data_IF_382675624583
#
_entry.id   IF_382675624583
#
_cell.length_a   1.000
_cell.length_b   1.000
_cell.length_c   1.000
_cell.angle_alpha   90.00
_cell.angle_beta   90.00
_cell.angle_gamma   90.00
#
_symmetry.space_group_name_H-M   'P 1'
#
loop_
_entity.id
_entity.type
_entity.pdbx_description
1 polymer ?
#
# COMPACT_ATOMS: atom_id res chain seq x y z
N UNK A 1 47.98 18.17 -10.51
CA UNK A 1 47.76 16.41 -11.00
C UNK A 1 47.92 16.08 -9.45
N UNK A 2 47.14 14.91 -9.10
CA UNK A 2 45.76 15.06 -9.19
C UNK A 2 44.61 14.44 -7.59
N UNK A 3 43.67 15.27 -8.17
CA UNK A 3 42.51 14.94 -6.95
C UNK A 3 41.83 13.88 -7.04
N UNK A 4 42.42 12.79 -6.15
CA UNK A 4 41.15 11.90 -6.38
C UNK A 4 40.92 11.42 -4.46
N UNK A 5 39.30 11.62 -4.75
CA UNK A 5 38.34 11.83 -3.65
C UNK A 5 37.87 10.75 -3.96
N UNK A 6 38.66 9.52 -3.03
CA UNK A 6 38.22 8.05 -2.55
C UNK A 6 36.86 8.13 -2.53
N UNK A 7 36.17 7.42 -3.74
CA UNK A 7 34.83 7.21 -3.94
C UNK A 7 34.05 6.60 -2.62
N UNK A 8 33.79 7.28 -1.45
CA UNK A 8 33.34 6.64 -1.01
C UNK A 8 31.50 5.37 -1.38
N UNK A 9 31.69 4.80 -1.90
CA UNK A 9 30.79 4.03 -1.87
C UNK A 9 29.36 4.05 -0.67
N UNK A 10 28.32 4.60 -1.19
CA UNK A 10 27.44 4.79 -0.07
C UNK A 10 26.90 2.79 0.04
N UNK A 11 27.38 3.05 1.01
CA UNK A 11 26.78 1.49 2.20
C UNK A 11 25.60 1.96 2.59
N UNK A 12 24.95 1.51 2.10
CA UNK A 12 23.41 1.52 2.56
C UNK A 12 23.36 0.02 3.05
N UNK A 13 23.16 -0.14 4.43
CA UNK A 13 22.84 -1.36 5.22
C UNK A 13 21.26 -1.39 4.52
N UNK A 14 20.48 -2.95 4.42
CA UNK A 14 19.84 -3.43 4.16
C UNK A 14 18.64 -3.14 5.99
N UNK A 15 19.19 -2.49 6.83
CA UNK A 15 18.21 -2.34 7.80
C UNK A 15 17.97 -0.76 7.49
N UNK A 16 19.30 0.20 6.72
CA UNK A 16 19.00 1.43 7.08
C UNK A 16 18.10 2.00 5.57
N UNK A 17 17.75 1.62 4.59
CA UNK A 17 16.47 1.52 3.86
C UNK A 17 15.03 1.26 4.15
N UNK A 18 14.92 0.36 5.95
CA UNK A 18 13.88 0.18 6.01
C UNK A 18 13.04 1.69 6.98
N UNK A 19 13.75 2.47 7.38
CA UNK A 19 13.44 3.29 8.88
C UNK A 19 13.51 4.84 7.90
N UNK A 20 13.47 5.44 7.38
CA UNK A 20 13.28 6.78 6.91
C UNK A 20 13.04 7.48 5.85
N UNK A 21 12.08 6.26 4.79
CA UNK A 21 11.27 6.88 4.16
C UNK A 21 9.91 6.64 4.43
N UNK A 22 9.45 7.76 5.45
CA UNK A 22 7.93 7.87 5.56
C UNK A 22 7.63 8.06 4.07
N UNK A 23 7.32 7.10 3.45
CA UNK A 23 6.60 7.78 2.00
C UNK A 23 5.38 8.32 2.28
N UNK A 24 5.21 9.34 2.03
CA UNK A 24 4.36 10.69 2.41
C UNK A 24 3.20 10.28 1.23
N UNK A 25 2.52 9.33 1.84
CA UNK A 25 1.51 8.78 0.93
C UNK A 25 0.06 9.73 1.53
N UNK A 26 -0.52 10.32 0.22
CA UNK A 26 -1.31 11.14 0.32
C UNK A 26 -2.64 10.92 0.98
N UNK A 27 -2.89 10.95 2.01
CA UNK A 27 -4.38 10.61 2.76
C UNK A 27 -5.49 11.75 3.00
N UNK A 28 -6.31 11.18 2.61
CA UNK A 28 -7.89 12.22 3.07
C UNK A 28 -8.69 11.36 4.18
N UNK A 29 -9.15 12.23 4.29
CA UNK A 29 -10.82 11.51 5.57
C UNK A 29 -11.97 11.43 4.49
N UNK A 30 -12.51 10.70 4.39
CA UNK A 30 -13.75 10.15 3.78
C UNK A 30 -14.69 9.46 5.06
N UNK A 31 -15.78 9.16 4.25
CA UNK A 31 -16.85 7.90 5.12
C UNK A 31 -17.54 7.02 3.54
N UNK A 32 -17.79 5.66 4.30
CA UNK A 32 -18.43 4.88 3.58
C UNK A 32 -19.41 4.56 5.00
N UNK A 33 -20.82 4.70 3.93
CA UNK A 33 -22.16 4.18 4.85
C UNK A 33 -22.21 4.98 6.17
N UNK A 34 -21.87 6.48 6.50
CA UNK A 34 -21.48 7.45 7.51
C UNK A 34 -20.31 6.91 8.59
N UNK A 35 -19.67 5.91 8.43
CA UNK A 35 -18.70 5.79 8.89
C UNK A 35 -16.91 6.85 8.54
N UNK A 36 -16.27 6.82 9.35
CA UNK A 36 -15.15 7.73 9.06
C UNK A 36 -13.93 6.95 8.91
N UNK A 37 -13.34 7.02 7.57
CA UNK A 37 -12.74 5.96 7.14
C UNK A 37 -11.13 6.99 6.63
N UNK A 38 -10.07 6.55 6.42
CA UNK A 38 -9.08 7.32 6.10
C UNK A 38 -8.52 6.71 4.79
N UNK A 39 -8.90 7.10 3.38
CA UNK A 39 -8.46 6.46 2.19
C UNK A 39 -7.08 7.01 2.08
N UNK A 40 -6.34 6.02 1.47
CA UNK A 40 -4.74 6.51 0.99
C UNK A 40 -5.13 6.29 -0.42
N UNK A 41 -4.72 7.36 -1.27
CA UNK A 41 -4.06 7.71 -2.93
C UNK A 41 -2.93 7.30 -3.55
N UNK A 42 -3.09 5.96 -4.40
CA UNK A 42 -2.09 5.19 -4.74
C UNK A 42 -2.25 5.58 -6.10
N UNK A 43 -1.71 5.80 -6.95
CA UNK A 43 -2.13 6.05 -8.30
C UNK A 43 -0.92 4.15 -9.18
N UNK A 44 0.01 4.28 -8.05
CA UNK A 44 0.25 2.56 -8.64
C UNK A 44 -0.42 1.44 -8.16
N UNK A 45 -2.13 1.78 -7.88
CA UNK A 45 -2.74 0.54 -8.02
C UNK A 45 -3.76 0.73 -8.98
N UNK A 46 -3.64 -0.90 -9.06
CA UNK A 46 -4.78 -0.72 -10.24
C UNK A 46 -6.41 -1.12 -9.94
N UNK A 47 -6.83 -1.01 -8.96
CA UNK A 47 -7.82 -1.30 -8.15
C UNK A 47 -8.11 -0.94 -7.10
N UNK A 48 -9.24 -0.06 -6.23
CA UNK A 48 -9.65 -0.14 -5.59
C UNK A 48 -9.57 -0.97 -4.30
N UNK A 49 -9.08 -1.00 -3.08
CA UNK A 49 -8.51 -2.13 -2.26
C UNK A 49 -8.80 -1.64 -0.70
N UNK A 50 -9.76 -2.31 0.09
CA UNK A 50 -10.40 -2.19 1.19
C UNK A 50 -9.72 -2.78 2.58
N UNK A 51 -9.10 -2.66 3.37
CA UNK A 51 -8.89 -3.89 4.66
C UNK A 51 -10.13 -4.67 5.01
N UNK A 52 -9.94 -5.78 5.12
CA UNK A 52 -11.01 -6.88 5.52
C UNK A 52 -11.68 -6.15 7.06
N UNK A 53 -11.16 -5.70 7.81
CA UNK A 53 -11.73 -5.29 9.10
C UNK A 53 -12.54 -3.90 8.95
N UNK A 54 -11.54 -3.15 7.59
CA UNK A 54 -12.20 -1.79 7.81
C UNK A 54 -13.45 -1.98 7.09
N UNK A 55 -13.76 -3.11 6.19
CA UNK A 55 -14.73 -3.50 5.59
C UNK A 55 -16.08 -3.79 6.71
N UNK A 56 -15.24 -4.61 7.23
CA UNK A 56 -16.64 -5.33 8.30
C UNK A 56 -17.00 -4.39 9.29
N UNK A 57 -16.25 -3.50 9.94
CA UNK A 57 -16.66 -2.39 10.74
C UNK A 57 -17.42 -1.55 9.65
N UNK A 58 -17.59 -1.14 8.70
CA UNK A 58 -18.80 -0.69 7.45
C UNK A 58 -19.98 -1.61 6.99
N UNK A 59 -19.81 -2.66 7.28
CA UNK A 59 -20.55 -3.84 6.71
C UNK A 59 -21.32 -4.21 5.58
N UNK A 60 -19.76 -4.12 5.15
CA UNK A 60 -19.26 -4.48 3.80
C UNK A 60 -19.17 -6.00 3.83
N UNK A 61 -19.70 -6.44 2.41
CA UNK A 61 -19.53 -8.13 2.73
C UNK A 61 -19.07 -8.54 1.30
N UNK A 62 -17.60 -9.24 1.00
CA UNK A 62 -17.10 -8.98 -0.13
C UNK A 62 -17.78 -10.42 -0.59
N UNK A 63 -18.44 -10.24 -2.25
CA UNK A 63 -18.84 -11.60 -2.78
C UNK A 63 -17.86 -12.19 -3.78
N UNK A 64 -17.36 -13.08 -2.80
CA UNK A 64 -16.90 -14.91 -3.07
C UNK A 64 -16.65 -14.70 -4.52
N UNK A 65 -17.67 -14.75 -5.42
CA UNK A 65 -17.77 -14.78 -6.52
C UNK A 65 -16.70 -14.07 -7.58
N UNK A 66 -16.31 -13.18 -6.95
CA UNK A 66 -16.27 -11.96 -7.79
C UNK A 66 -14.35 -11.95 -7.07
N UNK A 67 -13.85 -13.06 -6.80
CA UNK A 67 -12.08 -12.79 -6.20
C UNK A 67 -11.36 -12.48 -7.40
N UNK A 68 -10.35 -12.27 -6.80
CA UNK A 68 -8.89 -11.33 -7.92
C UNK A 68 -7.65 -11.76 -7.15
N UNK A 69 -6.96 -12.63 -8.09
CA UNK A 69 -5.68 -12.24 -7.77
C UNK A 69 -4.87 -11.43 -8.07
N UNK A 70 -4.53 -10.46 -6.68
CA UNK A 70 -4.14 -9.35 -6.76
C UNK A 70 -2.35 -9.65 -6.67
N UNK A 71 -1.74 -8.33 -7.40
CA UNK A 71 0.34 -8.62 -6.85
C UNK A 71 0.36 -7.09 -6.29
N UNK A 72 1.10 -7.80 -5.38
CA UNK A 72 1.51 -6.40 -3.85
C UNK A 72 2.84 -6.01 -4.10
N UNK A 73 3.13 -4.78 -3.78
CA UNK A 73 4.76 -4.26 -4.18
C UNK A 73 5.50 -5.05 -4.08
N UNK A 74 5.64 -5.59 -3.43
CA UNK A 74 6.91 -6.56 -3.36
C UNK A 74 7.03 -7.93 -4.36
N UNK A 75 5.84 -8.22 -5.65
CA UNK A 75 5.60 -8.83 -6.98
C UNK A 75 5.10 -10.46 -5.53
N UNK A 76 4.86 -10.34 -4.73
CA UNK A 76 3.26 -11.24 -3.98
C UNK A 76 2.16 -11.57 -4.63
N UNK A 77 1.50 -12.85 -4.68
CA UNK A 77 0.09 -12.25 -5.46
C UNK A 77 -0.39 -13.00 -4.25
N UNK A 78 -1.74 -12.20 -4.10
CA UNK A 78 -2.30 -12.32 -2.96
C UNK A 78 -3.85 -12.70 -3.95
N UNK A 79 -4.85 -13.23 -3.19
CA UNK A 79 -6.20 -13.79 -3.77
C UNK A 79 -6.98 -12.82 -2.65
N UNK A 80 -7.82 -11.89 -3.35
CA UNK A 80 -8.52 -11.05 -2.22
C UNK A 80 -9.62 -12.04 -1.85
N UNK A 81 -10.35 -11.57 -1.24
CA UNK A 81 -12.02 -12.17 -0.52
C UNK A 81 -13.26 -11.83 -1.28
N UNK A 82 -13.02 -10.84 -2.56
CA UNK A 82 -14.03 -10.48 -2.91
C UNK A 82 -14.57 -9.46 -3.47
N UNK A 83 -15.42 -8.85 -4.57
CA UNK A 83 -15.61 -7.58 -4.30
C UNK A 83 -16.51 -6.79 -3.46
N UNK A 84 -16.50 -5.47 -3.14
CA UNK A 84 -17.56 -5.39 -2.02
C UNK A 84 -18.34 -4.41 -3.20
N UNK A 85 -19.63 -4.19 -2.44
CA UNK A 85 -20.70 -3.17 -3.46
C UNK A 85 -21.20 -2.11 -1.98
#
# INVERSE_FOLDING_TARGET
MDDVCENATPKISLHDVARDQVLETMRIQGSIKGKSVVILIDSGSTHNSINAEVAQRVNLSPNANNRLEIMVAFGEKLMSSGKCT
#
